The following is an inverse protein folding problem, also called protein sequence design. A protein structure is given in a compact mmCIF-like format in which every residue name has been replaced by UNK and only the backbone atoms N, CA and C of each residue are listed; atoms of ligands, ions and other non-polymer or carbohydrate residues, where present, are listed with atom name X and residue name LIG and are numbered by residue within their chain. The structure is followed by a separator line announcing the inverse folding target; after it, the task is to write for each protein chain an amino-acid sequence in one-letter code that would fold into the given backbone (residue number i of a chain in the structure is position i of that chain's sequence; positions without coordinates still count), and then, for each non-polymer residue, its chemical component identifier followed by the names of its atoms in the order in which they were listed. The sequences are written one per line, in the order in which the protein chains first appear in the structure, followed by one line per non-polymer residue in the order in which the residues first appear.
data_IF_528964836969
#
_entry.id   IF_528964836969
#
_cell.length_a   1.000
_cell.length_b   1.000
_cell.length_c   1.000
_cell.angle_alpha   90.00
_cell.angle_beta   90.00
_cell.angle_gamma   90.00
#
_symmetry.space_group_name_H-M   'P 1'
#
loop_
_entity.id
_entity.type
_entity.pdbx_description
1 polymer ?
#
# COMPACT_ATOMS: atom_id res chain seq x y z
N UNK A 1 9.64 4.09 3.31
CA UNK A 1 7.94 3.77 3.33
C UNK A 1 7.51 5.25 2.61
N UNK A 2 6.66 5.03 1.76
CA UNK A 2 5.48 5.63 0.93
C UNK A 2 4.13 5.82 1.12
N UNK A 3 3.83 7.40 1.36
CA UNK A 3 2.29 7.25 1.31
C UNK A 3 1.65 7.32 -0.01
N UNK A 4 0.52 6.17 0.07
CA UNK A 4 -0.30 6.38 -1.09
C UNK A 4 -1.96 5.81 -0.71
N UNK A 5 -2.77 6.60 -1.48
CA UNK A 5 -3.88 5.59 -1.44
C UNK A 5 -4.63 4.76 -2.35
N UNK A 6 -5.84 4.13 -1.48
CA UNK A 6 -6.02 2.79 -2.01
C UNK A 6 -6.97 3.01 -3.61
N UNK A 7 -6.63 2.66 -4.59
CA UNK A 7 -7.52 3.13 -5.67
C UNK A 7 -8.35 1.67 -6.18
N UNK A 8 -8.21 0.62 -5.79
CA UNK A 8 -8.95 -0.25 -6.28
C UNK A 8 -8.12 -1.87 -6.01
N UNK A 9 -8.90 -2.81 -6.30
CA UNK A 9 -8.16 -4.27 -5.87
C UNK A 9 -8.04 -4.60 -7.18
N UNK A 10 -7.50 -5.85 -7.48
CA UNK A 10 -6.80 -6.86 -8.58
C UNK A 10 -7.40 -8.03 -7.95
N UNK A 11 -8.33 -8.94 -8.80
CA UNK A 11 -7.76 -10.44 -8.68
C UNK A 11 -6.95 -10.99 -9.42
N UNK A 12 -6.38 -12.11 -9.36
CA UNK A 12 -5.06 -12.79 -9.89
C UNK A 12 -5.72 -14.31 -9.46
N UNK A 13 -6.25 -14.90 -9.81
CA UNK A 13 -6.53 -16.74 -9.61
C UNK A 13 -5.39 -17.41 -10.40
N UNK A 14 -4.69 -17.50 -11.18
CA UNK A 14 -3.32 -17.71 -11.62
C UNK A 14 -2.34 -17.01 -11.06
N UNK A 15 -1.91 -17.47 -9.94
CA UNK A 15 -0.74 -16.57 -9.50
C UNK A 15 0.91 -17.22 -8.60
N UNK A 16 2.12 -16.93 -8.54
CA UNK A 16 2.47 -17.63 -7.68
C UNK A 16 2.77 -18.29 -6.19
N UNK A 17 2.48 -18.97 -5.86
CA UNK A 17 1.88 -19.97 -4.36
C UNK A 17 2.23 -19.03 -3.30
N UNK A 18 3.27 -18.20 -3.77
CA UNK A 18 4.04 -17.50 -2.11
C UNK A 18 3.26 -16.60 -2.12
N UNK A 19 1.97 -15.85 -2.95
CA UNK A 19 1.18 -14.62 -2.90
C UNK A 19 -0.26 -15.45 -2.20
N UNK A 20 -0.18 -16.55 -1.79
CA UNK A 20 -0.92 -17.08 -1.21
C UNK A 20 -2.47 -16.81 -1.34
N UNK A 21 -2.99 -16.18 -0.18
CA UNK A 21 -4.48 -15.78 -0.18
C UNK A 21 -4.29 -13.93 -0.04
N UNK A 22 -3.51 -13.87 -0.49
CA UNK A 22 -3.28 -11.85 0.53
C UNK A 22 -3.98 -11.23 -1.08
N UNK A 23 -4.69 -10.29 -0.22
CA UNK A 23 -4.96 -9.49 -1.22
C UNK A 23 -4.27 -8.41 -1.97
N UNK A 24 -4.38 -8.17 -3.02
CA UNK A 24 -4.18 -7.10 -4.06
C UNK A 24 -4.51 -5.79 -3.95
N UNK A 25 -3.90 -4.52 -4.20
CA UNK A 25 -4.93 -3.06 -4.07
C UNK A 25 -4.07 -2.74 -4.83
N UNK A 26 -4.82 -2.11 -5.90
CA UNK A 26 -4.11 -1.04 -6.59
C UNK A 26 -3.95 0.44 -6.08
N UNK A 27 -2.90 0.89 -5.91
CA UNK A 27 -2.62 1.94 -5.00
C UNK A 27 -1.73 3.46 -5.96
N UNK A 28 -2.23 4.61 -5.58
CA UNK A 28 -1.45 5.18 -6.14
C UNK A 28 -0.44 6.18 -5.27
N UNK A 29 0.28 6.80 -5.49
CA UNK A 29 1.28 7.51 -4.66
C UNK A 29 0.92 8.99 -4.08
N UNK A 30 1.18 9.44 -3.27
CA UNK A 30 0.82 10.79 -2.67
C UNK A 30 1.71 12.02 -2.70
N UNK A 31 1.57 12.83 -3.50
CA UNK A 31 3.10 13.56 -3.49
C UNK A 31 2.89 14.50 -2.08
N UNK A 32 4.13 15.31 -2.14
CA UNK A 32 4.19 16.37 -0.99
C UNK A 32 3.44 17.79 -0.83
N UNK A 33 2.27 17.34 -1.59
CA UNK A 33 1.83 18.13 -1.68
C UNK A 33 -0.04 17.83 -1.16
N UNK A 34 -0.05 16.91 -0.78
CA UNK A 34 -1.23 15.54 -0.41
C UNK A 34 -2.45 15.32 -1.70
N UNK A 35 -1.55 15.01 -3.50
CA UNK A 35 -2.39 14.58 -4.49
C UNK A 35 -1.83 13.48 -4.32
N UNK A 36 -2.88 12.67 -5.31
CA UNK A 36 -2.25 11.67 -5.99
C UNK A 36 -1.16 12.04 -7.16
N UNK A 37 -0.61 11.12 -7.26
CA UNK A 37 1.16 11.66 -8.64
C UNK A 37 0.51 11.10 -9.81
N UNK A 38 -0.42 10.30 -9.69
CA UNK A 38 -0.41 9.42 -11.14
C UNK A 38 0.65 8.32 -10.89
N UNK A 39 1.41 7.82 -10.20
CA UNK A 39 2.34 6.40 -10.11
C UNK A 39 0.82 5.24 -9.42
N UNK A 40 0.59 4.23 -10.29
CA UNK A 40 0.35 3.58 -9.62
C UNK A 40 0.97 2.30 -9.28
N UNK A 41 0.80 1.88 -8.87
CA UNK A 41 1.62 0.51 -8.25
C UNK A 41 0.42 -0.66 -8.17
N UNK A 42 1.16 -1.94 -7.65
CA UNK A 42 0.38 -2.95 -6.69
C UNK A 42 1.01 -3.25 -5.53
N UNK A 43 -0.24 -3.17 -4.46
CA UNK A 43 0.67 -3.83 -3.15
C UNK A 43 -0.01 -4.68 -2.39
N UNK A 44 0.47 -6.22 -1.27
CA UNK A 44 -0.19 -6.62 -1.03
C UNK A 44 -1.03 -5.84 0.41
N UNK A 45 -1.97 -6.65 0.79
CA UNK A 45 -2.45 -5.87 1.98
C UNK A 45 -2.76 -7.20 2.55
N UNK A 46 -1.97 -7.20 4.04
CA UNK A 46 -2.27 -8.17 5.25
C UNK A 46 -3.20 -7.08 6.53
N UNK A 47 -3.27 -5.81 6.44
CA UNK A 47 -4.50 -5.61 7.39
C UNK A 47 -5.75 -4.98 7.29
N UNK A 48 -6.06 -4.92 5.83
CA UNK A 48 -7.05 -4.42 5.40
C UNK A 48 -7.82 -3.42 5.16
N UNK A 49 -6.83 -2.65 4.58
CA UNK A 49 -6.81 -1.84 4.03
C UNK A 49 -8.23 -1.36 2.95
N UNK A 50 -9.05 -0.77 2.87
CA UNK A 50 -10.13 -0.27 1.67
C UNK A 50 -9.74 0.80 0.94
N UNK A 51 -10.50 0.80 -0.42
CA UNK A 51 -10.63 1.91 -1.35
C UNK A 51 -10.87 3.07 -0.91
N UNK A 52 -10.00 4.21 -1.31
CA UNK A 52 -10.18 5.47 -0.76
C UNK A 52 -9.26 6.06 0.79
N UNK A 53 -9.05 4.63 1.11
CA UNK A 53 -7.86 4.59 2.67
C UNK A 53 -6.41 5.14 2.02
N UNK A 54 -6.15 6.12 2.53
CA UNK A 54 -4.34 6.52 2.49
C UNK A 54 -3.59 5.33 3.73
N UNK A 55 -2.93 5.03 2.69
CA UNK A 55 -1.94 3.96 3.18
C UNK A 55 -0.26 4.20 3.37
N UNK A 56 0.11 3.47 4.47
CA UNK A 56 2.02 3.59 4.22
C UNK A 56 2.05 2.25 3.71
N UNK A 57 3.20 2.50 2.73
CA UNK A 57 3.67 1.47 1.68
C UNK A 57 5.18 1.03 2.07
N UNK A 58 5.94 -0.26 2.20
CA UNK A 58 6.79 -0.57 2.76
C UNK A 58 7.38 -1.35 1.03
N UNK A 59 8.45 -1.17 0.93
CA UNK A 59 9.10 -1.93 -0.44
C UNK A 59 10.41 -2.86 -0.19
N UNK A 60 10.73 -3.36 -1.15
CA UNK A 60 11.95 -4.53 -1.31
C UNK A 60 12.01 -5.68 -0.37
N UNK A 61 13.19 -5.69 -0.23
CA UNK A 61 13.29 -6.68 1.37
C UNK A 61 12.40 -6.35 2.61
N UNK A 62 11.80 -5.24 3.07
CA UNK A 62 11.13 -4.79 4.13
C UNK A 62 9.94 -5.53 3.78
N UNK A 63 9.39 -5.67 2.37
CA UNK A 63 7.83 -5.65 2.25
C UNK A 63 7.52 -7.47 2.43
N UNK A 64 8.64 -8.00 1.75
CA UNK A 64 9.06 -9.47 2.24
C UNK A 64 8.86 -9.83 3.82
N UNK A 65 9.05 -8.99 4.99
CA UNK A 65 9.70 -9.21 6.20
C UNK A 65 8.01 -9.10 6.84
N UNK A 66 7.66 -7.74 6.05
CA UNK A 66 6.13 -7.27 6.88
C UNK A 66 4.88 -8.06 5.82
N UNK A 67 5.33 -8.91 4.99
CA UNK A 67 4.70 -10.04 4.36
C UNK A 67 4.93 -11.35 5.05
N UNK A 68 5.64 -11.68 6.22
CA UNK A 68 6.21 -12.44 7.32
C UNK A 68 6.47 -13.69 6.26
N UNK A 69 6.93 -13.94 5.05
CA UNK A 69 7.70 -14.88 4.30
C UNK A 69 9.00 -14.24 3.38
N UNK A 70 10.05 -14.64 3.58
CA UNK A 70 10.96 -14.02 2.84
C UNK A 70 11.45 -14.98 2.18
N UNK A 71 10.90 -15.93 1.44
CA UNK A 71 10.96 -16.14 -0.41
C UNK A 71 9.51 -15.89 -0.91
N UNK A 72 8.80 -15.00 -0.17
CA UNK A 72 7.58 -14.57 -1.20
C UNK A 72 8.51 -13.70 -2.51
N UNK A 73 7.85 -13.70 -3.48
CA UNK A 73 8.07 -12.79 -4.34
C UNK A 73 7.06 -11.16 -4.62
N UNK A 74 7.16 -10.60 -2.90
CA UNK A 74 6.69 -9.99 -3.03
C UNK A 74 7.92 -8.30 -2.82
N UNK A 75 7.30 -7.29 -3.36
CA UNK A 75 8.54 -6.02 -3.53
C UNK A 75 7.53 -4.70 -2.68
N UNK A 76 6.37 -4.56 -2.31
CA UNK A 76 5.47 -3.71 -1.94
C UNK A 76 4.38 -4.24 -1.32
N UNK A 77 3.95 -3.49 0.32
CA UNK A 77 3.46 -4.26 1.11
C UNK A 77 2.88 -3.18 1.82
N UNK A 78 1.65 -3.11 2.04
CA UNK A 78 0.52 -2.25 3.39
C UNK A 78 0.86 -2.52 4.56
N UNK A 79 1.84 -1.57 5.18
CA UNK A 79 2.20 -1.25 6.37
C UNK A 79 1.23 -0.94 7.56
N UNK A 80 0.44 -0.05 7.13
CA UNK A 80 -0.72 0.47 8.35
C UNK A 80 -1.72 1.80 7.15
N UNK A 81 -2.55 1.97 7.77
CA UNK A 81 -4.21 2.81 7.43
C UNK A 81 -3.59 4.11 8.07
N UNK A 82 -3.82 5.10 7.41
CA UNK A 82 -2.97 6.52 7.87
C UNK A 82 -4.24 7.23 8.58
N UNK A 83 -4.77 7.44 9.64
CA UNK A 83 -5.59 8.36 10.23
C UNK A 83 -5.45 10.03 10.23
N UNK A 84 -3.99 10.66 10.01
CA UNK A 84 -3.63 11.66 9.41
C UNK A 84 -2.50 12.53 9.23
N UNK A 85 -2.06 13.34 8.49
CA UNK A 85 -1.05 13.92 7.79
C UNK A 85 -1.36 15.19 7.78
N UNK A 86 0.11 15.96 8.63
CA UNK A 86 0.09 16.83 9.21
C UNK A 86 1.48 17.49 7.77
N UNK A 87 1.48 18.41 7.29
CA UNK A 87 2.45 18.87 6.26
C UNK A 87 2.63 20.56 6.48
N UNK A 88 3.73 20.78 6.28
CA UNK A 88 3.85 22.55 6.47
C UNK A 88 3.25 23.08 7.28
N UNK A 89 2.99 22.54 8.60
CA UNK A 89 2.01 23.22 9.42
C UNK A 89 0.00 23.42 9.38
N UNK A 90 0.08 22.40 8.83
CA UNK A 90 -1.51 22.23 8.06
C UNK A 90 -1.73 20.98 7.68
N UNK A 91 -3.00 20.44 8.48
CA UNK A 91 -3.35 19.22 8.09
C UNK A 91 -4.00 19.16 6.29
N UNK A 92 -3.25 17.89 6.21
CA UNK A 92 -3.54 17.29 4.77
C UNK A 92 -4.08 16.64 4.28
N UNK A 93 -4.50 15.35 5.18
CA UNK A 93 -5.41 14.54 5.27
C UNK A 93 -6.18 14.12 6.93
N UNK A 94 -7.47 14.01 6.87
CA UNK A 94 -7.76 13.46 8.17
C UNK A 94 -8.69 12.27 7.78
N UNK A 95 -8.81 11.31 8.58
CA UNK A 95 -9.94 10.36 8.54
C UNK A 95 -11.11 10.37 8.73
#
# INVERSE_FOLDING_TARGET
MKLAVVTGQIVCTVRHQGLAHDKLLMVEMIDAQGNPDGQCAVAIDSIGAGTGEWVLLVSGSSARQAHRSELSPVDLCVIGIVDEVVAGGKVVFHK
#
